data_IF_445093357558
#
_entry.id   IF_445093357558
#
_cell.length_a   1.000
_cell.length_b   1.000
_cell.length_c   1.000
_cell.angle_alpha   90.00
_cell.angle_beta   90.00
_cell.angle_gamma   90.00
#
_symmetry.space_group_name_H-M   'P 1'
#
loop_
_entity.id
_entity.type
_entity.pdbx_description
1 polymer ?
#
# COMPACT_ATOMS: atom_id res chain seq x y z
N UNK A 1 26.24 2.35 -15.44
CA UNK A 1 26.11 3.78 -16.30
C UNK A 1 24.79 4.76 -15.36
N UNK A 2 25.12 5.96 -15.93
CA UNK A 2 24.02 7.21 -15.59
C UNK A 2 23.36 7.59 -16.32
N UNK A 3 22.08 7.80 -16.01
CA UNK A 3 21.09 8.15 -16.74
C UNK A 3 20.16 7.33 -17.10
N UNK A 4 19.94 6.08 -16.63
CA UNK A 4 19.24 4.68 -16.72
C UNK A 4 17.75 4.94 -16.60
N UNK A 5 17.21 6.23 -15.89
CA UNK A 5 16.16 6.31 -15.62
C UNK A 5 15.75 7.64 -16.38
N UNK A 6 17.15 8.39 -17.24
CA UNK A 6 16.54 9.34 -18.56
C UNK A 6 17.30 10.33 -18.29
N UNK A 7 17.58 11.11 -18.86
CA UNK A 7 18.49 12.87 -19.39
C UNK A 7 17.35 13.95 -19.70
N UNK A 8 17.95 14.83 -19.33
CA UNK A 8 16.92 16.07 -19.82
C UNK A 8 15.60 16.07 -19.01
N UNK A 9 14.92 15.75 -18.23
CA UNK A 9 14.17 15.37 -17.49
C UNK A 9 14.37 16.08 -15.81
N UNK A 10 13.04 16.65 -15.69
CA UNK A 10 13.05 16.72 -14.08
C UNK A 10 13.14 15.64 -13.37
N UNK A 11 13.30 16.10 -12.02
CA UNK A 11 13.58 15.86 -10.72
C UNK A 11 12.28 15.18 -10.34
N UNK A 12 10.76 15.59 -10.75
CA UNK A 12 9.98 14.48 -10.32
C UNK A 12 9.50 13.71 -11.22
N UNK A 13 9.71 13.78 -12.48
CA UNK A 13 10.01 12.71 -13.40
C UNK A 13 10.95 11.49 -13.27
N UNK A 14 12.02 12.15 -12.55
CA UNK A 14 13.12 11.46 -12.16
C UNK A 14 12.46 10.17 -11.01
N UNK A 15 11.37 10.75 -9.97
CA UNK A 15 10.67 9.92 -9.16
C UNK A 15 9.83 9.55 -9.57
N UNK A 16 9.26 9.78 -10.22
CA UNK A 16 7.79 9.02 -11.07
C UNK A 16 8.25 7.43 -11.86
N UNK A 17 9.63 7.71 -12.36
CA UNK A 17 10.14 6.58 -12.97
C UNK A 17 10.95 5.94 -12.13
N UNK A 18 11.45 6.19 -11.20
CA UNK A 18 11.96 4.80 -9.92
C UNK A 18 11.07 4.11 -9.56
N UNK A 19 9.81 5.24 -9.27
CA UNK A 19 8.12 4.69 -8.41
C UNK A 19 7.71 3.29 -9.55
N UNK A 20 7.67 3.93 -10.87
CA UNK A 20 7.49 2.93 -11.96
C UNK A 20 8.37 1.61 -11.94
N UNK A 21 9.56 1.37 -11.48
CA UNK A 21 10.89 0.82 -12.23
C UNK A 21 10.62 -0.41 -10.49
N UNK A 22 10.56 -1.38 -11.22
CA UNK A 22 10.52 -2.61 -9.51
C UNK A 22 12.21 -2.63 -9.16
N UNK A 23 12.73 -2.73 -9.72
CA UNK A 23 14.43 -2.08 -9.29
C UNK A 23 15.60 -1.03 -8.91
N UNK A 24 14.13 -0.24 -9.27
CA UNK A 24 14.50 1.64 -7.96
C UNK A 24 14.09 0.98 -6.93
N UNK A 25 15.35 1.28 -5.90
CA UNK A 25 15.07 1.97 -4.36
C UNK A 25 15.43 2.87 -3.95
N UNK A 26 16.24 3.83 -4.66
CA UNK A 26 16.53 5.09 -4.58
C UNK A 26 16.51 5.96 -6.11
N UNK A 27 15.84 6.79 -5.96
CA UNK A 27 15.91 7.89 -7.18
C UNK A 27 17.33 8.59 -7.06
N UNK A 28 18.11 8.80 -7.59
CA UNK A 28 19.34 9.72 -7.84
C UNK A 28 19.28 10.91 -9.06
N UNK A 29 19.03 11.85 -8.68
CA UNK A 29 19.20 13.13 -9.57
C UNK A 29 20.12 14.11 -9.71
N UNK A 30 21.17 14.19 -10.97
CA UNK A 30 22.35 14.91 -11.43
C UNK A 30 21.55 16.85 -11.96
N UNK A 31 20.89 17.37 -11.17
CA UNK A 31 20.55 19.11 -11.04
C UNK A 31 21.63 19.62 -12.06
N UNK A 32 22.53 19.51 -12.37
CA UNK A 32 23.25 20.40 -13.45
C UNK A 32 22.62 19.50 -15.01
N UNK A 33 23.37 18.17 -14.57
CA UNK A 33 22.73 17.23 -16.10
C UNK A 33 21.45 17.20 -16.34
N UNK A 34 20.68 17.77 -15.48
CA UNK A 34 19.45 16.89 -15.47
C UNK A 34 19.02 15.48 -15.90
N UNK A 35 19.75 14.64 -15.22
CA UNK A 35 20.10 13.49 -15.33
C UNK A 35 19.18 12.55 -14.16
N UNK A 36 18.97 11.51 -14.15
CA UNK A 36 18.47 10.40 -13.44
C UNK A 36 18.96 8.92 -13.45
N UNK A 37 19.12 8.31 -12.10
CA UNK A 37 19.36 7.18 -12.16
C UNK A 37 18.62 6.28 -11.21
N UNK A 38 18.62 5.18 -11.29
CA UNK A 38 18.49 4.35 -9.92
C UNK A 38 19.44 3.72 -9.28
N UNK A 39 19.19 3.49 -8.12
CA UNK A 39 20.24 2.46 -7.85
C UNK A 39 19.13 1.52 -6.34
N UNK A 40 19.83 0.04 -6.43
CA UNK A 40 19.33 -1.07 -5.43
C UNK A 40 19.16 -0.59 -4.15
N UNK A 41 20.73 -0.46 -3.33
CA UNK A 41 21.28 0.26 -2.44
C UNK A 41 21.67 1.01 -1.86
N UNK A 42 21.55 1.83 -1.12
CA UNK A 42 22.59 3.07 -0.94
C UNK A 42 23.30 2.55 0.23
N UNK A 43 24.78 2.60 -0.05
CA UNK A 43 25.95 1.93 0.80
C UNK A 43 27.04 3.15 1.47
N UNK A 44 26.95 3.13 2.54
CA UNK A 44 27.95 3.85 3.53
C UNK A 44 29.77 3.69 3.03
N UNK A 45 29.97 4.77 2.93
CA UNK A 45 30.29 6.20 3.25
C UNK A 45 29.75 6.82 1.57
N UNK A 46 28.73 7.69 1.68
CA UNK A 46 27.95 8.27 0.68
C UNK A 46 28.76 9.79 0.72
N UNK A 47 29.11 10.09 -0.68
CA UNK A 47 29.41 11.43 -0.71
C UNK A 47 28.40 12.25 -0.80
N UNK A 48 28.05 13.76 -0.38
CA UNK A 48 26.96 14.69 0.33
C UNK A 48 27.71 15.32 -0.67
N UNK A 49 27.02 15.42 -2.27
CA UNK A 49 27.51 16.85 -3.06
C UNK A 49 26.00 17.45 -3.78
N UNK A 50 25.98 18.58 -3.44
CA UNK A 50 25.31 19.53 -3.78
C UNK A 50 24.31 19.71 -5.11
N UNK A 51 25.04 18.87 -6.13
CA UNK A 51 24.52 18.94 -7.11
C UNK A 51 23.84 17.55 -7.40
N UNK A 52 23.41 16.88 -6.43
CA UNK A 52 22.80 15.35 -6.12
C UNK A 52 21.44 15.97 -5.45
N UNK A 53 20.02 15.39 -5.48
CA UNK A 53 19.17 15.33 -4.97
C UNK A 53 18.86 13.37 -5.41
N UNK A 54 18.94 13.15 -4.13
CA UNK A 54 18.87 11.56 -3.48
C UNK A 54 17.11 10.91 -2.81
N UNK A 55 16.68 10.18 -3.34
CA UNK A 55 15.19 10.02 -2.62
C UNK A 55 15.33 8.03 -2.29
N UNK A 56 15.04 7.68 -1.21
CA UNK A 56 14.57 6.72 -1.04
C UNK A 56 12.87 6.30 -1.87
N UNK A 57 12.71 5.08 -2.99
CA UNK A 57 11.86 4.58 -2.74
C UNK A 57 11.22 3.71 -1.54
N UNK A 58 10.03 4.54 -0.51
CA UNK A 58 9.88 3.43 0.22
C UNK A 58 8.91 2.48 -0.27
N UNK A 59 8.66 1.65 0.14
CA UNK A 59 7.99 -0.12 -0.97
C UNK A 59 6.85 0.39 -0.18
N UNK A 60 6.34 1.71 0.56
CA UNK A 60 4.66 1.85 0.95
C UNK A 60 4.11 2.72 -0.28
N UNK A 61 3.36 2.73 -0.94
CA UNK A 61 2.53 3.34 -0.90
C UNK A 61 1.52 3.61 0.26
N UNK A 62 0.96 4.31 0.13
CA UNK A 62 0.00 4.26 1.60
C UNK A 62 -0.58 3.08 1.60
N UNK A 63 -0.98 2.16 3.03
CA UNK A 63 -1.62 1.10 3.46
C UNK A 63 -2.69 1.41 2.53
N UNK A 64 -3.30 0.82 1.47
CA UNK A 64 -4.62 1.05 1.16
C UNK A 64 -5.49 -0.54 1.05
N UNK A 65 -6.56 -0.21 1.13
CA UNK A 65 -7.76 -1.36 1.33
C UNK A 65 -8.20 -1.92 -0.34
N UNK A 66 -7.65 -2.66 -0.91
CA UNK A 66 -8.66 -2.88 -2.02
C UNK A 66 -9.68 -4.08 -1.81
N UNK A 67 -10.51 -4.29 -2.57
CA UNK A 67 -11.25 -5.17 -3.00
C UNK A 67 -10.59 -6.72 -3.07
N UNK A 68 -11.25 -7.57 -1.77
CA UNK A 68 -11.03 -9.11 -1.61
C UNK A 68 -11.37 -9.40 -2.87
N UNK A 69 -10.83 -10.74 -2.91
CA UNK A 69 -11.41 -11.75 -3.87
C UNK A 69 -12.41 -12.64 -3.20
N UNK A 70 -13.31 -12.45 -3.52
CA UNK A 70 -14.35 -13.15 -2.31
C UNK A 70 -15.95 -12.81 -3.59
N UNK A 71 -16.11 -14.16 -3.75
CA UNK A 71 -17.57 -13.85 -4.75
C UNK A 71 -18.85 -13.34 -4.13
N UNK A 72 -19.43 -12.13 -4.91
CA UNK A 72 -20.80 -11.76 -4.59
C UNK A 72 -21.34 -12.23 -3.35
N UNK A 73 -22.21 -11.98 -2.63
CA UNK A 73 -23.05 -12.61 -1.75
C UNK A 73 -22.35 -13.80 -0.37
N UNK A 74 -20.82 -13.20 -0.71
CA UNK A 74 -20.20 -14.30 -0.03
C UNK A 74 -19.34 -13.22 1.17
N UNK A 75 -18.95 -13.51 2.25
CA UNK A 75 -18.16 -12.72 2.61
C UNK A 75 -17.01 -14.06 4.04
N UNK A 76 -15.67 -13.73 4.32
CA UNK A 76 -14.84 -14.26 5.06
C UNK A 76 -15.35 -15.57 6.12
N UNK A 77 -15.36 -16.52 5.94
CA UNK A 77 -15.73 -18.02 7.43
C UNK A 77 -15.46 -17.78 8.69
N UNK A 78 -16.22 -17.95 9.24
CA UNK A 78 -15.99 -17.97 10.64
C UNK A 78 -16.56 -16.64 11.40
N UNK A 79 -15.87 -16.72 12.54
CA UNK A 79 -16.04 -15.60 13.39
C UNK A 79 -14.65 -14.27 13.79
N UNK A 80 -14.93 -12.96 13.45
CA UNK A 80 -13.91 -12.30 13.20
C UNK A 80 -12.97 -12.65 15.19
N UNK A 81 -11.56 -12.27 14.65
CA UNK A 81 -10.12 -13.08 15.88
C UNK A 81 -10.77 -12.10 17.67
N UNK A 82 -11.66 -11.36 17.32
CA UNK A 82 -11.96 -10.24 18.54
C UNK A 82 -13.04 -11.02 19.20
N UNK A 83 -13.71 -12.23 18.46
CA UNK A 83 -14.54 -12.78 19.19
C UNK A 83 -16.31 -11.78 19.31
N UNK A 84 -16.02 -10.63 18.50
CA UNK A 84 -17.14 -10.08 18.36
C UNK A 84 -17.44 -9.18 16.62
N UNK A 85 -18.75 -8.81 16.54
CA UNK A 85 -18.62 -8.13 15.19
C UNK A 85 -18.40 -6.77 15.54
N UNK A 86 -18.63 -5.98 14.66
CA UNK A 86 -17.73 -4.37 14.80
C UNK A 86 -16.87 -4.30 15.90
N UNK A 87 -15.71 -5.04 15.47
CA UNK A 87 -14.78 -4.76 16.84
C UNK A 87 -14.03 -3.30 15.98
N UNK A 88 -14.10 -2.89 14.36
CA UNK A 88 -13.79 -1.67 13.98
C UNK A 88 -14.73 -0.95 13.65
N UNK A 89 -15.63 -0.90 15.07
CA UNK A 89 -16.73 -0.28 14.59
C UNK A 89 -18.22 -0.29 14.25
N UNK A 90 -19.11 0.79 15.05
CA UNK A 90 -20.69 0.12 14.43
C UNK A 90 -21.58 1.56 14.22
N UNK A 91 -22.27 1.52 13.33
CA UNK A 91 -22.79 2.95 12.46
C UNK A 91 -21.48 3.95 12.08
N UNK A 92 -20.83 3.60 11.06
CA UNK A 92 -19.49 4.18 10.42
C UNK A 92 -19.71 3.90 8.79
N UNK A 93 -19.27 4.74 8.01
CA UNK A 93 -19.17 4.57 6.66
C UNK A 93 -17.64 3.34 6.53
N UNK A 94 -18.03 2.77 4.84
CA UNK A 94 -17.23 2.00 4.29
C UNK A 94 -16.14 2.69 4.26
N UNK A 95 -15.66 4.09 3.93
CA UNK A 95 -14.02 4.08 4.31
C UNK A 95 -14.11 4.10 5.49
N UNK A 96 -14.60 4.75 6.27
CA UNK A 96 -13.87 4.81 7.92
C UNK A 96 -13.51 3.37 8.45
N UNK A 97 -14.66 2.28 7.41
CA UNK A 97 -14.11 0.92 8.29
C UNK A 97 -12.33 0.35 7.20
N UNK A 98 -12.46 0.72 6.22
CA UNK A 98 -10.95 0.77 6.02
C UNK A 98 -9.96 1.14 6.37
N UNK A 99 -10.13 2.56 6.62
CA UNK A 99 -9.37 3.85 7.46
C UNK A 99 -8.98 3.14 8.83
N UNK A 100 -9.71 2.48 9.54
CA UNK A 100 -9.94 1.57 10.80
C UNK A 100 -9.30 0.43 10.88
N UNK A 101 -9.64 -0.29 9.63
CA UNK A 101 -8.38 -1.73 9.21
C UNK A 101 -7.04 -1.28 9.21
N UNK A 102 -6.57 -0.54 8.16
CA UNK A 102 -5.47 0.25 8.23
C UNK A 102 -4.79 0.94 8.77
N UNK A 103 -5.31 1.30 10.08
CA UNK A 103 -4.53 1.78 11.32
C UNK A 103 -4.08 0.77 11.95
N UNK A 104 -4.82 -0.48 11.71
CA UNK A 104 -4.58 -1.27 12.94
C UNK A 104 -3.62 -2.53 12.06
N UNK A 105 -2.52 -2.82 13.01
CA UNK A 105 -1.42 -3.51 12.97
C UNK A 105 -1.89 -5.03 12.38
N UNK A 106 -2.90 -5.53 13.25
CA UNK A 106 -3.66 -6.86 13.42
C UNK A 106 -4.27 -7.03 12.08
N UNK A 107 -5.27 -6.07 11.43
CA UNK A 107 -5.78 -5.81 10.45
C UNK A 107 -5.14 -6.30 8.83
N UNK A 108 -5.88 -7.60 8.40
CA UNK A 108 -5.26 -7.71 7.09
C UNK A 108 -6.94 -7.62 5.73
N UNK A 109 -8.21 -7.87 6.67
CA UNK A 109 -9.25 -7.93 6.05
C UNK A 109 -10.11 -6.75 6.62
N UNK A 110 -11.15 -6.37 5.93
CA UNK A 110 -12.42 -5.25 6.54
C UNK A 110 -13.27 -6.12 6.08
N UNK A 111 -14.44 -6.44 6.76
CA UNK A 111 -15.53 -6.74 6.65
C UNK A 111 -16.65 -5.63 6.97
N UNK A 112 -17.02 -5.45 6.27
CA UNK A 112 -18.20 -4.16 6.43
C UNK A 112 -19.80 -4.37 5.94
N UNK A 113 -20.85 -4.82 6.42
CA UNK A 113 -22.05 -4.21 6.36
C UNK A 113 -23.30 -3.66 7.49
N UNK A 114 -23.93 -2.80 6.24
CA UNK A 114 -24.86 -1.90 6.85
C UNK A 114 -24.57 -1.41 8.66
N UNK A 115 -23.51 -0.24 7.75
CA UNK A 115 -22.91 0.26 9.08
C UNK A 115 -21.93 0.01 10.15
N UNK A 116 -21.77 -1.55 10.28
CA UNK A 116 -20.83 -2.59 10.98
C UNK A 116 -19.69 -2.77 10.16
N UNK A 117 -18.80 -2.82 10.96
CA UNK A 117 -17.23 -3.55 10.18
C UNK A 117 -16.26 -4.16 11.06
N UNK A 118 -15.76 -5.20 10.70
CA UNK A 118 -15.04 -6.17 11.35
C UNK A 118 -13.88 -6.56 10.71
N UNK A 119 -12.70 -6.49 11.92
CA UNK A 119 -11.55 -6.52 11.43
C UNK A 119 -11.27 -8.47 11.64
N UNK A 120 -10.10 -8.83 10.43
CA UNK A 120 -9.69 -9.94 9.96
C UNK A 120 -8.16 -10.52 9.72
N UNK A 121 -7.91 -11.88 10.17
CA UNK A 121 -6.46 -11.81 9.57
C UNK A 121 -6.18 -12.64 8.64
N UNK A 122 -7.55 -13.55 8.34
CA UNK A 122 -7.16 -14.05 7.26
C UNK A 122 -8.53 -13.79 6.41
N UNK A 123 -8.37 -14.21 5.24
CA UNK A 123 -9.87 -14.30 4.44
C UNK A 123 -9.71 -15.12 2.84
N UNK A 124 -9.75 -16.42 3.07
CA UNK A 124 -9.41 -17.67 2.24
C UNK A 124 -10.72 -18.42 2.33
N UNK A 125 -10.79 -19.37 0.89
CA UNK A 125 -11.57 -20.44 1.03
C UNK A 125 -11.69 -20.96 2.03
N UNK A 126 -12.89 -22.09 2.65
CA UNK A 126 -14.13 -21.77 1.86
C UNK A 126 -14.56 -20.50 2.52
N UNK A 127 -15.45 -19.44 1.73
CA UNK A 127 -16.37 -18.36 2.10
C UNK A 127 -18.09 -18.53 2.29
N UNK A 128 -18.25 -18.27 3.27
CA UNK A 128 -19.93 -17.86 3.19
C UNK A 128 -20.92 -17.40 2.98
N UNK A 129 -21.50 -17.96 2.09
CA UNK A 129 -23.19 -17.21 1.51
C UNK A 129 -23.38 -16.62 2.33
N UNK A 130 -23.75 -15.16 2.22
CA UNK A 130 -23.95 -14.01 3.10
C UNK A 130 -24.50 -12.55 2.44
N UNK A 131 -25.23 -12.66 1.95
CA UNK A 131 -25.11 -11.61 1.43
C UNK A 131 -25.01 -9.62 1.78
N UNK A 132 -24.46 -8.66 1.23
CA UNK A 132 -24.68 -7.33 1.91
C UNK A 132 -23.04 -7.45 2.35
N UNK A 133 -22.17 -7.99 2.28
CA UNK A 133 -20.80 -7.80 2.94
C UNK A 133 -19.81 -7.20 1.49
N UNK A 134 -19.21 -6.59 1.90
CA UNK A 134 -17.90 -6.09 1.46
C UNK A 134 -16.92 -5.94 2.35
N UNK A 135 -15.91 -6.50 1.59
CA UNK A 135 -14.59 -7.16 1.85
C UNK A 135 -13.53 -6.67 1.51
N UNK A 136 -12.88 -5.95 2.00
CA UNK A 136 -11.35 -5.20 1.61
C UNK A 136 -9.85 -6.55 2.02
N UNK A 137 -9.29 -5.90 0.91
CA UNK A 137 -7.68 -6.88 1.94
C UNK A 137 -6.62 -5.52 1.89
N UNK A 138 -5.84 -5.35 2.70
CA UNK A 138 -4.94 -4.30 3.39
C UNK A 138 -3.86 -4.55 2.64
N UNK A 139 -3.19 -4.13 1.44
CA UNK A 139 -1.78 -3.68 0.86
C UNK A 139 -1.22 -3.24 1.13
N UNK A 140 -0.05 -4.07 1.33
CA UNK A 140 1.57 -3.50 2.26
C UNK A 140 2.28 -3.81 1.25
#
# INVERSE_FOLDING_TARGET
>A
DWGDLGTKISAEQCQDRCLANDHCRFAVYKTTARSCTKFHECNSPYDQKPDFAVWAKHNGGSPEMVLADVPEGQRCSGQPPSGRWGDLGTKITAQKCQDRCLAKDSCRFALYKGGSCSSFHECSPPHETKPGFQVWKKMR
#
